data_IF_517228690327
#
_entry.id   IF_517228690327
#
_cell.length_a   1.000
_cell.length_b   1.000
_cell.length_c   1.000
_cell.angle_alpha   90.00
_cell.angle_beta   90.00
_cell.angle_gamma   90.00
#
_symmetry.space_group_name_H-M   'P 1'
#
loop_
_entity.id
_entity.type
_entity.pdbx_description
1 polymer ?
#
# COMPACT_ATOMS: atom_id res chain seq x y z
N UNK A 1 -15.84 -26.07 4.83
CA UNK A 1 -15.21 -25.60 5.65
C UNK A 1 -14.72 -24.61 4.69
N UNK A 2 -15.52 -23.61 4.64
CA UNK A 2 -15.09 -22.34 2.67
C UNK A 2 -14.76 -21.50 3.39
N UNK A 3 -15.69 -20.66 4.42
CA UNK A 3 -16.33 -19.43 5.03
C UNK A 3 -14.96 -18.67 5.44
N UNK A 4 -13.86 -19.25 6.03
CA UNK A 4 -12.79 -18.36 6.65
C UNK A 4 -11.54 -18.25 5.60
N UNK A 5 -11.98 -18.82 4.27
CA UNK A 5 -10.43 -18.52 3.43
C UNK A 5 -11.11 -17.18 2.70
N UNK A 6 -12.58 -16.82 2.51
CA UNK A 6 -12.96 -16.06 1.64
C UNK A 6 -12.87 -14.57 2.47
N UNK A 7 -13.44 -14.82 3.88
CA UNK A 7 -13.37 -13.39 4.68
C UNK A 7 -11.50 -13.19 4.77
N UNK A 8 -10.88 -13.76 4.99
CA UNK A 8 -9.28 -13.48 4.38
C UNK A 8 -8.67 -12.84 3.44
N UNK A 9 -9.43 -13.41 2.50
CA UNK A 9 -8.96 -12.85 1.09
C UNK A 9 -9.64 -11.49 1.15
N UNK A 10 -11.20 -11.26 1.61
CA UNK A 10 -11.62 -9.56 1.36
C UNK A 10 -11.04 -8.44 2.43
N UNK A 11 -10.41 -9.28 3.32
CA UNK A 11 -9.71 -8.17 4.45
C UNK A 11 -8.13 -8.01 3.88
N UNK A 12 -7.49 -8.30 3.34
CA UNK A 12 -6.39 -8.39 2.51
C UNK A 12 -6.37 -7.82 0.98
N UNK A 13 -7.73 -7.74 0.47
CA UNK A 13 -8.24 -7.16 -0.56
C UNK A 13 -8.51 -5.73 -0.52
N UNK A 14 -9.00 -5.53 0.69
CA UNK A 14 -9.30 -4.04 1.28
C UNK A 14 -8.25 -3.56 2.02
N UNK A 15 -7.39 -4.01 2.63
CA UNK A 15 -6.12 -3.50 2.72
C UNK A 15 -5.42 -3.23 1.56
N UNK A 16 -5.26 -3.64 0.82
CA UNK A 16 -4.80 -2.85 -0.99
C UNK A 16 -5.20 -1.75 -1.06
N UNK A 17 -6.73 -2.08 -1.30
CA UNK A 17 -7.81 -0.46 -1.95
C UNK A 17 -7.22 0.87 -1.11
N UNK A 18 -7.00 -0.02 0.40
CA UNK A 18 -6.84 1.38 1.43
C UNK A 18 -5.32 1.99 1.28
N UNK A 19 -4.81 1.20 0.82
CA UNK A 19 -2.91 2.01 0.88
C UNK A 19 -3.17 2.56 -0.67
N UNK A 20 -3.51 1.70 -1.44
CA UNK A 20 -3.23 2.47 -2.82
C UNK A 20 -4.34 3.32 -2.78
N UNK A 21 -5.45 3.72 -2.20
CA UNK A 21 -6.03 4.77 -1.84
C UNK A 21 -4.76 6.23 -1.35
N UNK A 22 -4.66 5.82 -0.38
CA UNK A 22 -3.80 6.77 0.61
C UNK A 22 -2.28 7.19 -0.04
N UNK A 23 -1.86 6.19 -1.19
CA UNK A 23 -0.66 6.25 -1.53
C UNK A 23 -0.94 7.28 -2.87
N UNK A 24 -2.22 7.20 -3.21
CA UNK A 24 -2.81 8.21 -4.82
C UNK A 24 -2.62 9.49 -3.84
N UNK A 25 -3.54 9.65 -2.84
CA UNK A 25 -3.79 10.76 -2.39
C UNK A 25 -2.76 11.44 -1.80
N UNK A 26 -1.69 10.46 -0.98
CA UNK A 26 -0.23 11.25 -0.90
C UNK A 26 0.27 12.14 -1.99
N UNK A 27 0.44 11.54 -2.93
CA UNK A 27 1.10 11.77 -4.17
C UNK A 27 0.54 12.94 -4.46
N UNK A 28 -0.70 13.79 -4.47
CA UNK A 28 -1.50 14.53 -4.65
C UNK A 28 -1.22 15.91 -3.70
N UNK A 29 -0.78 15.67 -2.62
CA UNK A 29 -0.66 16.51 -1.53
C UNK A 29 0.53 17.50 -1.60
N UNK A 30 0.87 18.76 -1.47
CA UNK A 30 2.22 19.50 -1.71
C UNK A 30 3.28 19.02 -1.09
N UNK A 31 4.30 18.95 -1.75
CA UNK A 31 5.57 18.70 -0.82
C UNK A 31 6.02 16.70 0.01
N UNK A 32 4.47 16.43 -0.31
CA UNK A 32 4.40 15.10 0.02
C UNK A 32 4.71 14.22 -0.93
N UNK A 33 4.58 14.25 -2.63
CA UNK A 33 5.13 13.53 -3.57
C UNK A 33 6.43 13.65 -3.74
N UNK A 34 7.58 14.61 -3.27
CA UNK A 34 8.44 15.44 -3.39
C UNK A 34 9.66 14.23 -2.36
N UNK A 35 8.89 13.99 -1.37
CA UNK A 35 9.25 13.39 0.05
C UNK A 35 8.76 12.10 -0.21
N UNK A 36 8.22 11.51 -0.95
CA UNK A 36 8.04 10.04 -1.54
C UNK A 36 9.21 9.58 -2.73
N UNK A 37 9.66 10.47 -3.86
CA UNK A 37 10.54 10.26 -4.63
C UNK A 37 11.89 10.50 -3.90
N UNK A 38 12.00 11.24 -3.08
CA UNK A 38 13.38 11.17 -2.23
C UNK A 38 13.94 9.91 -1.31
N UNK A 39 12.73 9.14 -0.62
CA UNK A 39 12.77 8.08 0.33
C UNK A 39 13.49 6.68 -0.41
N UNK A 40 14.54 6.42 0.45
CA UNK A 40 15.07 5.30 -0.39
C UNK A 40 15.01 3.81 0.47
N UNK A 41 13.73 3.71 1.29
CA UNK A 41 13.26 2.52 1.91
C UNK A 41 12.13 2.28 2.71
N UNK A 42 11.29 1.26 2.60
CA UNK A 42 9.73 1.22 2.97
C UNK A 42 9.61 1.89 4.01
N UNK A 43 10.66 2.09 5.02
CA UNK A 43 10.47 2.94 6.29
C UNK A 43 10.25 4.52 5.83
N UNK A 44 11.11 4.56 5.06
CA UNK A 44 11.09 6.50 4.59
C UNK A 44 9.60 6.40 4.48
N UNK A 45 9.32 5.86 3.70
CA UNK A 45 7.93 6.27 2.89
C UNK A 45 6.76 6.04 4.04
N UNK A 46 6.92 4.75 5.01
CA UNK A 46 6.06 5.00 6.10
C UNK A 46 6.28 5.92 6.60
N UNK A 47 7.46 6.68 7.17
CA UNK A 47 7.26 8.14 8.39
C UNK A 47 7.08 9.44 7.12
N UNK A 48 7.09 9.33 6.15
CA UNK A 48 6.96 10.51 5.02
C UNK A 48 5.08 10.45 5.08
N UNK A 49 4.28 9.14 4.73
CA UNK A 49 2.76 9.15 5.17
C UNK A 49 2.67 9.38 6.49
N UNK A 50 2.97 9.11 7.26
CA UNK A 50 2.79 9.08 8.90
C UNK A 50 2.32 10.32 9.01
N UNK A 51 2.75 11.39 8.29
CA UNK A 51 2.84 12.95 8.41
C UNK A 51 1.25 13.21 8.09
N UNK A 52 0.38 12.64 7.07
CA UNK A 52 -0.42 13.17 6.74
C UNK A 52 -1.73 12.70 8.00
N UNK A 53 -2.60 13.86 8.03
CA UNK A 53 -3.63 13.81 9.32
C UNK A 53 -4.69 12.55 9.24
N UNK A 54 -4.63 11.96 7.80
CA UNK A 54 -5.79 10.94 7.54
C UNK A 54 -4.70 9.28 7.28
N UNK A 55 -3.51 9.32 7.63
CA UNK A 55 -2.83 8.41 7.73
C UNK A 55 -3.26 7.18 9.01
N UNK A 56 -3.27 6.11 9.04
CA UNK A 56 -4.23 5.17 9.88
C UNK A 56 -3.29 3.93 9.67
N UNK A 57 -2.72 3.97 9.20
CA UNK A 57 -2.35 2.27 9.29
C UNK A 57 -0.58 2.20 10.03
N UNK A 58 -0.95 0.63 10.59
CA UNK A 58 -0.06 0.62 11.27
C UNK A 58 1.62 0.15 10.17
N UNK A 59 2.81 0.22 10.82
CA UNK A 59 3.91 -0.42 10.09
C UNK A 59 3.46 -1.97 9.67
N UNK A 60 2.39 -2.87 10.41
CA UNK A 60 2.37 -4.12 9.80
C UNK A 60 1.44 -3.79 8.43
N UNK A 61 0.32 -3.56 8.62
CA UNK A 61 -0.74 -3.14 7.32
C UNK A 61 0.21 -2.43 6.19
N UNK A 62 1.01 -1.41 6.62
CA UNK A 62 1.65 -1.02 5.36
C UNK A 62 2.58 -1.84 4.61
N UNK A 63 3.12 -2.80 5.85
CA UNK A 63 3.94 -3.71 4.44
C UNK A 63 2.98 -4.87 3.95
N UNK A 64 2.20 -5.46 5.01
CA UNK A 64 1.10 -6.26 4.26
C UNK A 64 1.07 -5.31 2.90
N UNK A 65 0.27 -4.14 2.84
CA UNK A 65 -0.08 -3.89 1.67
C UNK A 65 0.67 -3.39 0.52
N UNK A 66 1.98 -3.29 0.81
CA UNK A 66 3.06 -2.78 -0.14
C UNK A 66 3.63 -4.45 -0.83
N UNK A 67 3.69 -5.59 -0.05
CA UNK A 67 3.62 -6.91 -0.57
C UNK A 67 2.92 -7.27 -1.54
N UNK A 68 1.55 -7.10 -1.12
CA UNK A 68 0.47 -7.42 -1.83
C UNK A 68 0.43 -6.85 -3.34
N UNK A 69 0.58 -5.10 -3.15
CA UNK A 69 0.83 -4.66 -4.84
C UNK A 69 2.04 -5.00 -5.52
N UNK A 70 3.22 -5.84 -4.53
CA UNK A 70 4.46 -5.97 -5.30
C UNK A 70 3.85 -7.65 -6.17
N UNK A 71 2.82 -8.20 -5.61
CA UNK A 71 2.28 -9.54 -5.85
C UNK A 71 1.79 -9.25 -7.21
N UNK A 72 0.64 -8.18 -7.31
CA UNK A 72 -0.10 -8.02 -8.33
C UNK A 72 0.90 -7.44 -9.06
N UNK A 73 1.28 -6.44 -9.04
CA UNK A 73 2.24 -6.23 -10.49
C UNK A 73 3.16 -7.56 -11.05
N UNK A 74 3.98 -7.98 -10.57
CA UNK A 74 4.63 -9.26 -10.77
C UNK A 74 3.09 -10.47 -11.65
N UNK A 75 2.14 -10.72 -11.18
CA UNK A 75 1.27 -11.21 -11.86
C UNK A 75 1.01 -10.92 -13.19
N UNK A 76 0.40 -9.46 -13.07
CA UNK A 76 0.46 -8.70 -14.41
C UNK A 76 1.61 -8.48 -15.30
N UNK A 77 2.80 -8.39 -15.08
CA UNK A 77 3.48 -8.85 -15.80
C UNK A 77 4.08 -10.02 -16.43
N UNK A 78 3.48 -11.06 -15.69
CA UNK A 78 3.90 -12.52 -15.91
C UNK A 78 3.04 -12.63 -17.70
N UNK A 79 2.11 -11.91 -17.74
CA UNK A 79 0.58 -11.93 -18.75
C UNK A 79 1.26 -11.37 -20.20
N UNK A 80 2.38 -10.48 -20.12
CA UNK A 80 2.80 -10.01 -21.62
C UNK A 80 4.28 -10.56 -22.34
N UNK A 81 4.33 -12.64 -21.69
CA UNK A 81 5.34 -13.13 -22.80
C UNK A 81 4.72 -14.08 -23.84
#
# INVERSE_FOLDING_TARGET
>A
METHQEESFREEQRAVEEITHMLLHALTEDGIGEQLDAARSQQEVYDVLKTLPYFTLTMEEFRIGIEALRQQQAEIHQHED
#
